data_IF_269838296978
#
_entry.id   IF_269838296978
#
_cell.length_a   1.000
_cell.length_b   1.000
_cell.length_c   1.000
_cell.angle_alpha   90.00
_cell.angle_beta   90.00
_cell.angle_gamma   90.00
#
_symmetry.space_group_name_H-M   'P 1'
#
loop_
_entity.id
_entity.type
_entity.pdbx_description
1 polymer ?
#
# COMPACT_ATOMS: atom_id res chain seq x y z
N UNK A 1 -7.23 7.84 -1.79
CA UNK A 1 -9.07 7.87 -0.56
C UNK A 1 -9.43 6.64 -0.63
N UNK A 2 -9.33 6.04 -1.43
CA UNK A 2 -10.46 4.45 -1.68
C UNK A 2 -10.24 3.17 -0.18
N UNK A 3 -8.84 3.26 -0.89
CA UNK A 3 -7.87 2.31 0.27
C UNK A 3 -8.29 2.75 2.05
N UNK A 4 -7.74 4.28 2.24
CA UNK A 4 -7.88 4.76 3.34
C UNK A 4 -9.49 4.68 4.23
N UNK A 5 -10.52 4.75 3.43
CA UNK A 5 -11.79 4.24 3.93
C UNK A 5 -11.85 2.79 4.10
N UNK A 6 -11.73 1.95 2.89
CA UNK A 6 -11.53 0.08 3.14
C UNK A 6 -10.98 -0.56 4.28
N UNK A 7 -9.76 0.36 4.89
CA UNK A 7 -9.04 -0.09 6.06
C UNK A 7 -9.37 0.75 7.35
N UNK A 8 -9.71 1.79 7.02
CA UNK A 8 -9.89 2.09 8.61
C UNK A 8 -11.54 2.61 9.19
N UNK A 9 -12.42 2.03 8.19
CA UNK A 9 -14.20 3.19 8.97
C UNK A 9 -14.50 1.68 8.07
N UNK A 10 -15.44 1.51 9.29
CA UNK A 10 -16.91 0.48 8.43
C UNK A 10 -18.13 1.43 8.34
N UNK A 11 -18.33 2.41 8.65
CA UNK A 11 -18.96 3.57 8.23
C UNK A 11 -18.83 4.85 7.53
N UNK A 12 -18.79 5.22 6.89
CA UNK A 12 -18.63 5.80 6.34
C UNK A 12 -19.32 7.51 5.69
N UNK A 13 -19.15 8.98 6.48
CA UNK A 13 -20.17 9.60 6.01
C UNK A 13 -19.73 10.72 4.48
N UNK A 14 -20.42 10.19 3.46
CA UNK A 14 -19.87 11.09 1.96
C UNK A 14 -19.21 12.67 2.56
N UNK A 15 -19.56 13.48 3.07
CA UNK A 15 -18.92 14.52 3.46
C UNK A 15 -17.66 14.33 3.65
N UNK A 16 -16.86 13.24 4.81
CA UNK A 16 -15.89 13.47 4.66
C UNK A 16 -14.68 12.77 3.73
N UNK A 17 -15.59 11.71 2.67
CA UNK A 17 -14.90 11.41 1.29
C UNK A 17 -14.70 12.61 0.90
N UNK A 18 -15.33 13.95 0.35
CA UNK A 18 -15.12 14.89 -0.18
C UNK A 18 -13.78 16.01 0.75
N UNK A 19 -13.87 15.79 1.69
CA UNK A 19 -12.94 16.45 2.57
C UNK A 19 -11.46 15.53 1.91
N UNK A 20 -11.36 14.25 2.27
CA UNK A 20 -10.12 13.48 1.89
C UNK A 20 -10.00 13.26 0.57
N UNK A 21 -10.52 13.50 -0.41
CA UNK A 21 -10.92 13.73 -1.94
C UNK A 21 -9.90 14.70 -2.08
N UNK A 22 -10.18 16.10 -2.08
CA UNK A 22 -9.54 17.60 -1.96
C UNK A 22 -8.47 17.57 -1.63
N UNK A 23 -7.73 16.55 -0.20
CA UNK A 23 -6.44 16.81 0.14
C UNK A 23 -5.51 15.63 -0.19
N UNK A 24 -5.90 14.57 -0.91
CA UNK A 24 -5.48 13.71 -1.97
C UNK A 24 -5.00 14.31 -2.71
N UNK A 25 -5.93 14.64 -3.41
CA UNK A 25 -5.53 16.13 -5.12
C UNK A 25 -4.50 17.09 -5.13
N UNK A 26 -4.83 18.12 -3.63
CA UNK A 26 -3.82 18.84 -3.24
C UNK A 26 -2.22 18.39 -3.14
N UNK A 27 -1.78 17.02 -2.85
CA UNK A 27 -0.74 16.40 -2.35
C UNK A 27 -0.63 16.13 -3.81
N UNK A 28 -1.27 15.00 -4.04
CA UNK A 28 -0.62 14.99 -5.38
C UNK A 28 0.18 16.27 -6.41
N UNK A 29 -0.72 17.47 -6.28
CA UNK A 29 -0.67 18.07 -7.01
C UNK A 29 0.95 18.79 -6.72
N UNK A 30 1.23 18.97 -5.03
CA UNK A 30 2.15 19.59 -4.27
C UNK A 30 3.23 18.68 -4.95
N UNK A 31 3.22 17.53 -4.72
CA UNK A 31 4.47 16.32 -5.00
C UNK A 31 4.30 16.59 -6.51
N UNK A 32 3.96 16.51 -7.79
CA UNK A 32 4.03 17.33 -8.77
C UNK A 32 4.69 18.50 -9.30
N UNK A 33 4.15 19.69 -8.78
CA UNK A 33 5.26 20.59 -8.52
C UNK A 33 6.52 20.02 -8.41
N UNK A 34 6.66 19.97 -6.74
CA UNK A 34 7.98 19.83 -6.48
C UNK A 34 9.12 19.34 -7.12
N UNK A 35 8.09 17.90 -8.15
CA UNK A 35 9.23 17.16 -9.20
C UNK A 35 9.81 17.89 -10.35
N UNK A 36 8.82 18.88 -10.79
CA UNK A 36 8.95 19.49 -11.61
C UNK A 36 10.59 20.72 -11.24
N UNK A 37 10.42 20.91 -10.05
CA UNK A 37 10.95 22.14 -10.00
C UNK A 37 12.16 21.00 -9.56
N UNK A 38 12.75 19.62 -8.72
CA UNK A 38 13.95 19.35 -8.66
C UNK A 38 14.30 19.03 -10.03
N UNK A 39 13.41 18.48 -11.37
CA UNK A 39 14.03 18.01 -12.53
C UNK A 39 13.29 18.61 -13.43
N UNK A 40 14.33 19.59 -14.33
CA UNK A 40 13.09 20.12 -15.10
C UNK A 40 12.65 19.60 -16.06
N UNK A 41 13.79 18.78 -16.42
CA UNK A 41 13.55 18.24 -18.23
C UNK A 41 12.58 17.15 -17.88
N UNK A 42 12.14 16.83 -16.75
CA UNK A 42 10.96 15.79 -16.94
C UNK A 42 9.52 16.75 -17.12
N UNK A 43 9.20 16.89 -18.28
CA UNK A 43 7.76 18.19 -18.51
C UNK A 43 6.48 17.38 -18.06
N UNK A 44 6.47 16.06 -17.99
CA UNK A 44 5.19 15.24 -18.14
C UNK A 44 5.00 15.23 -16.85
N UNK A 45 3.47 15.15 -16.29
CA UNK A 45 2.83 14.68 -15.07
C UNK A 45 2.33 13.72 -15.13
N UNK A 46 3.58 12.72 -14.78
CA UNK A 46 3.35 10.85 -15.34
C UNK A 46 3.61 10.69 -13.89
N UNK A 47 2.89 9.47 -13.48
CA UNK A 47 3.21 8.61 -12.19
C UNK A 47 4.73 7.97 -12.45
N UNK A 48 5.06 8.04 -11.27
CA UNK A 48 6.51 7.79 -10.60
C UNK A 48 7.03 6.39 -11.54
N UNK A 49 6.48 5.22 -12.15
CA UNK A 49 6.43 4.19 -12.79
C UNK A 49 5.50 4.43 -13.75
N UNK A 50 5.83 4.66 -14.91
CA UNK A 50 5.00 4.58 -16.09
C UNK A 50 5.05 3.43 -16.98
N UNK A 51 3.55 2.37 -17.39
CA UNK A 51 4.10 1.16 -18.22
C UNK A 51 3.02 1.80 -19.24
N UNK A 52 3.61 1.41 -20.56
CA UNK A 52 2.91 1.21 -21.65
C UNK A 52 2.12 0.36 -22.57
N UNK A 53 1.04 0.27 -22.03
CA UNK A 53 -0.08 -1.36 -22.40
C UNK A 53 -0.36 -0.70 -24.04
N UNK A 54 -0.44 -2.07 -25.24
CA UNK A 54 -1.10 -1.75 -26.32
C UNK A 54 -2.62 -2.11 -26.22
N UNK A 55 -3.50 -1.69 -27.02
CA UNK A 55 -4.71 -1.85 -27.31
C UNK A 55 -5.12 -3.22 -27.84
N UNK A 56 -5.84 -3.80 -26.95
CA UNK A 56 -6.24 -5.56 -26.85
C UNK A 56 -4.94 -6.16 -26.48
N UNK A 57 -4.51 -6.14 -24.97
CA UNK A 57 -3.47 -6.55 -24.68
C UNK A 57 -3.80 -7.92 -24.16
N UNK A 58 -4.85 -8.13 -23.91
CA UNK A 58 -5.32 -9.27 -23.04
C UNK A 58 -6.60 -10.04 -23.82
N UNK A 59 -6.36 -11.54 -23.81
CA UNK A 59 -7.53 -12.34 -23.80
C UNK A 59 -8.66 -12.64 -23.04
N UNK A 60 -9.70 -13.41 -23.20
CA UNK A 60 -10.78 -13.61 -22.12
C UNK A 60 -9.96 -14.63 -21.52
N UNK A 61 -9.02 -15.76 -21.73
CA UNK A 61 -8.62 -17.26 -21.85
C UNK A 61 -7.80 -16.19 -20.19
N UNK A 62 -6.96 -15.51 -20.50
CA UNK A 62 -5.83 -15.22 -19.65
C UNK A 62 -6.52 -14.55 -18.33
N UNK A 63 -7.68 -14.31 -17.86
CA UNK A 63 -8.49 -14.05 -16.82
C UNK A 63 -8.52 -15.25 -16.29
N UNK A 64 -8.91 -16.24 -16.24
CA UNK A 64 -8.87 -17.31 -15.73
C UNK A 64 -7.43 -17.33 -15.04
N UNK A 65 -6.11 -17.61 -15.28
CA UNK A 65 -4.86 -17.34 -15.10
C UNK A 65 -4.44 -16.52 -14.34
N UNK A 66 -5.59 -14.85 -14.44
CA UNK A 66 -5.23 -13.75 -13.74
C UNK A 66 -6.11 -14.19 -12.31
N UNK A 67 -7.00 -14.69 -12.26
CA UNK A 67 -7.78 -15.29 -11.00
C UNK A 67 -6.87 -16.34 -10.21
N UNK A 68 -6.11 -17.19 -10.56
CA UNK A 68 -5.29 -18.76 -10.44
C UNK A 68 -4.03 -17.80 -9.63
N UNK A 69 -3.63 -16.58 -10.40
CA UNK A 69 -2.46 -16.00 -9.95
C UNK A 69 -3.33 -14.85 -8.44
N UNK A 70 -4.38 -14.51 -8.38
CA UNK A 70 -4.79 -14.15 -7.14
C UNK A 70 -5.14 -14.95 -6.41
N UNK A 71 -5.49 -15.95 -6.25
CA UNK A 71 -6.02 -16.95 -5.25
C UNK A 71 -4.58 -17.06 -4.22
N UNK A 72 -3.44 -18.00 -5.79
CA UNK A 72 -2.16 -17.93 -5.11
C UNK A 72 -1.67 -16.87 -4.43
N UNK A 73 -1.84 -15.25 -4.64
CA UNK A 73 -1.41 -14.86 -3.75
C UNK A 73 -2.24 -14.20 -2.74
N UNK A 74 -2.76 -14.56 -2.64
CA UNK A 74 -4.31 -14.24 -1.36
C UNK A 74 -3.82 -15.26 -0.04
N UNK A 75 -3.48 -16.55 -0.87
CA UNK A 75 -2.90 -17.72 0.51
C UNK A 75 -1.76 -16.57 0.73
N UNK A 76 -0.59 -16.59 -0.45
CA UNK A 76 0.91 -16.04 0.39
C UNK A 76 0.48 -15.24 1.18
N UNK A 77 -0.52 -14.25 0.97
CA UNK A 77 -0.26 -13.50 1.89
C UNK A 77 -1.02 -13.40 3.63
N UNK A 78 -2.40 -14.53 3.55
CA UNK A 78 -2.29 -14.79 4.57
C UNK A 78 -1.30 -16.23 5.39
N UNK A 79 -0.39 -16.49 4.64
CA UNK A 79 0.73 -17.51 5.61
C UNK A 79 1.51 -16.78 5.87
N UNK A 80 1.84 -15.34 5.21
CA UNK A 80 2.73 -14.10 5.74
C UNK A 80 2.32 -13.49 7.01
N UNK A 81 0.95 -13.17 7.19
CA UNK A 81 0.40 -12.68 8.46
C UNK A 81 -0.01 -13.57 9.40
N UNK A 82 0.19 -14.51 9.32
CA UNK A 82 -0.21 -15.65 10.29
C UNK A 82 1.47 -15.72 10.54
N UNK A 83 2.43 -15.98 10.44
CA UNK A 83 3.86 -16.14 10.66
C UNK A 83 4.46 -14.79 11.28
N UNK A 84 4.22 -13.93 10.77
CA UNK A 84 4.17 -12.64 11.41
C UNK A 84 3.53 -12.06 12.35
N UNK A 85 2.16 -12.49 12.48
CA UNK A 85 1.60 -12.69 14.25
C UNK A 85 2.09 -14.01 15.26
N UNK A 86 2.96 -14.95 14.52
CA UNK A 86 3.06 -16.10 15.43
C UNK A 86 4.92 -15.30 15.86
N UNK A 87 5.43 -14.79 15.08
CA UNK A 87 6.60 -13.71 15.39
C UNK A 87 6.89 -12.86 16.32
N UNK A 88 5.53 -11.93 16.40
CA UNK A 88 5.18 -10.94 16.78
C UNK A 88 5.20 -11.08 19.03
N UNK A 89 4.08 -12.65 18.47
CA UNK A 89 3.52 -13.13 19.80
C UNK A 89 4.55 -13.75 20.40
N UNK A 90 5.52 -14.56 19.76
CA UNK A 90 6.57 -15.08 19.89
C UNK A 90 7.21 -13.97 21.05
N UNK A 91 7.85 -13.08 20.70
CA UNK A 91 8.74 -11.69 21.00
C UNK A 91 7.82 -11.88 21.95
N UNK A 92 6.68 -11.45 21.97
CA UNK A 92 6.14 -10.96 23.60
C UNK A 92 6.12 -12.24 24.28
N UNK A 93 6.18 -13.05 24.25
CA UNK A 93 5.76 -14.04 25.32
C UNK A 93 7.42 -14.55 25.79
N UNK A 94 8.52 -14.22 24.99
CA UNK A 94 10.03 -14.97 25.43
C UNK A 94 10.75 -13.45 26.55
N UNK A 95 10.55 -14.03 27.86
CA UNK A 95 10.73 -12.82 28.85
C UNK A 95 12.71 -12.59 28.46
N UNK A 96 13.35 -13.31 27.71
CA UNK A 96 14.59 -12.98 27.36
C UNK A 96 14.32 -11.47 26.67
N UNK A 97 13.66 -12.03 25.46
CA UNK A 97 13.48 -10.67 24.26
C UNK A 97 13.12 -9.59 24.77
N UNK A 98 12.22 -9.68 26.05
CA UNK A 98 11.60 -8.10 26.59
C UNK A 98 12.68 -7.86 27.30
N UNK A 99 13.65 -8.42 27.74
CA UNK A 99 14.95 -8.16 28.67
C UNK A 99 16.17 -7.32 27.65
N UNK A 100 16.07 -7.58 26.56
CA UNK A 100 16.76 -7.31 25.16
C UNK A 100 16.58 -5.56 24.94
N UNK A 101 15.04 -6.00 24.70
CA UNK A 101 14.12 -4.86 23.88
C UNK A 101 14.43 -3.73 24.70
N UNK A 102 13.61 -4.09 26.07
CA UNK A 102 14.07 -3.23 27.24
C UNK A 102 15.47 -2.39 27.48
N UNK A 103 16.60 -3.24 27.52
CA UNK A 103 17.99 -2.50 27.17
C UNK A 103 18.28 -1.82 26.64
N UNK A 104 17.84 -2.34 25.21
CA UNK A 104 18.32 -1.03 23.66
C UNK A 104 17.29 0.17 23.92
N UNK A 105 16.57 0.39 24.44
CA UNK A 105 15.77 1.42 24.60
C UNK A 105 15.83 2.10 25.76
N UNK A 106 16.48 1.89 26.69
CA UNK A 106 17.37 2.77 27.76
C UNK A 106 18.33 3.57 27.71
N UNK A 107 19.15 2.66 26.75
CA UNK A 107 20.00 3.69 26.49
C UNK A 107 20.30 4.71 24.72
#
# INVERSE_FOLDING_TARGET
>A
VLFSIEVTTAYFAVRDYWRGFFTAACSAATFSLLRLWINPFEVTVAALFQTKFRHLSYYPEELLIFAFIGALCGLAGAMFILIHRRYVLFLRRNNFMKRLFQRQYAN
#
